data_IF_685115814694
#
_entry.id   IF_685115814694
#
_cell.length_a   1.000
_cell.length_b   1.000
_cell.length_c   1.000
_cell.angle_alpha   90.00
_cell.angle_beta   90.00
_cell.angle_gamma   90.00
#
_symmetry.space_group_name_H-M   'P 1'
#
loop_
_entity.id
_entity.type
_entity.pdbx_description
1 polymer ?
#
# COMPACT_ATOMS: atom_id res chain seq x y z
N UNK A 1 6.39 -1.91 -18.72
CA UNK A 1 7.37 -1.64 -17.74
C UNK A 1 7.06 -3.02 -17.13
N UNK A 2 8.72 -3.47 -16.18
CA UNK A 2 8.63 -4.66 -15.54
C UNK A 2 8.95 -4.80 -14.03
N UNK A 3 8.22 -5.44 -13.39
CA UNK A 3 8.18 -5.48 -11.90
C UNK A 3 7.82 -6.70 -11.72
N UNK A 4 8.59 -7.52 -10.73
CA UNK A 4 9.11 -8.58 -9.75
C UNK A 4 9.09 -9.92 -11.21
N UNK A 5 9.94 -9.23 -12.36
CA UNK A 5 9.91 -10.33 -13.22
C UNK A 5 8.70 -10.27 -14.33
N UNK A 6 7.75 -9.77 -14.03
CA UNK A 6 6.76 -9.55 -14.80
C UNK A 6 6.22 -8.01 -15.68
N UNK A 7 5.88 -8.66 -17.10
CA UNK A 7 5.60 -7.59 -17.64
C UNK A 7 4.50 -6.72 -17.40
N UNK A 8 4.16 -5.28 -17.37
CA UNK A 8 2.79 -4.60 -17.20
C UNK A 8 2.84 -3.43 -18.41
N UNK A 9 1.84 -3.14 -18.70
CA UNK A 9 1.18 -2.04 -19.31
C UNK A 9 1.07 -1.36 -18.52
N UNK A 10 1.70 0.07 -18.98
CA UNK A 10 1.43 1.45 -18.49
C UNK A 10 1.42 2.61 -19.43
N UNK A 11 0.62 3.62 -18.52
CA UNK A 11 0.21 4.82 -19.68
C UNK A 11 0.86 6.11 -19.01
N UNK A 12 0.14 7.43 -19.35
CA UNK A 12 0.80 8.46 -18.86
C UNK A 12 -0.01 8.97 -17.63
N UNK A 13 -1.03 7.88 -17.40
CA UNK A 13 -2.00 8.03 -16.00
C UNK A 13 -1.96 7.62 -14.90
N UNK A 14 -0.85 6.41 -14.60
CA UNK A 14 -0.27 5.84 -13.55
C UNK A 14 1.18 6.19 -13.48
N UNK A 15 2.15 5.57 -12.20
CA UNK A 15 3.01 5.61 -11.95
C UNK A 15 4.00 4.80 -13.00
N UNK A 16 4.99 4.19 -13.31
CA UNK A 16 5.80 3.53 -13.90
C UNK A 16 6.10 2.66 -12.14
N UNK A 17 5.71 1.32 -12.44
CA UNK A 17 6.33 0.50 -11.09
C UNK A 17 7.53 0.09 -11.37
N UNK A 18 7.84 0.78 -9.97
CA UNK A 18 9.56 0.46 -9.47
C UNK A 18 9.57 0.65 -7.70
N UNK A 19 8.39 -0.16 -7.23
CA UNK A 19 8.12 0.16 -6.02
C UNK A 19 9.41 -0.93 -5.43
N UNK A 20 10.02 -0.67 -3.97
CA UNK A 20 10.94 -1.51 -3.50
C UNK A 20 10.26 -2.80 -3.01
N UNK A 21 8.83 -2.46 -2.29
CA UNK A 21 7.99 -3.76 -1.89
C UNK A 21 8.23 -5.16 -2.74
N UNK A 22 8.23 -4.95 -3.55
CA UNK A 22 8.28 -6.06 -4.86
C UNK A 22 9.68 -7.07 -3.93
N UNK A 23 10.62 -6.69 -3.66
CA UNK A 23 11.14 -7.59 -2.73
C UNK A 23 10.57 -8.48 -1.49
N UNK A 24 9.68 -7.82 -0.67
CA UNK A 24 9.18 -8.46 0.31
C UNK A 24 8.36 -9.37 -0.48
N UNK A 25 7.63 -8.98 -1.75
CA UNK A 25 6.57 -10.17 -2.56
C UNK A 25 6.99 -11.08 -2.30
N UNK A 26 8.32 -10.92 -3.23
CA UNK A 26 9.13 -12.52 -3.95
C UNK A 26 9.33 -12.94 -2.45
N UNK A 27 9.65 -12.65 -1.10
CA UNK A 27 10.03 -13.15 0.12
C UNK A 27 8.52 -13.97 1.00
N UNK A 28 7.22 -13.55 0.23
CA UNK A 28 5.73 -13.69 0.97
C UNK A 28 5.73 -13.06 2.20
N UNK A 29 6.60 -11.88 2.14
CA UNK A 29 6.67 -11.12 3.56
C UNK A 29 7.07 -11.64 5.10
N UNK A 30 7.91 -12.42 4.63
CA UNK A 30 8.38 -13.01 5.59
C UNK A 30 9.31 -12.01 6.60
N UNK A 31 9.68 -12.05 7.85
CA UNK A 31 8.70 -12.59 8.87
C UNK A 31 7.36 -12.70 9.33
N UNK A 32 6.95 -11.56 8.55
CA UNK A 32 5.92 -10.89 9.21
C UNK A 32 4.47 -11.85 9.26
N UNK A 33 4.57 -12.10 7.94
CA UNK A 33 3.31 -13.13 7.17
C UNK A 33 3.63 -14.60 7.41
N UNK A 34 2.59 -15.67 7.64
CA UNK A 34 2.89 -16.94 6.91
C UNK A 34 1.88 -17.01 5.79
N UNK A 35 2.93 -16.92 4.60
CA UNK A 35 1.86 -17.22 3.36
C UNK A 35 1.04 -17.84 3.11
N UNK A 36 0.88 -19.27 3.64
CA UNK A 36 -0.12 -20.01 3.78
C UNK A 36 -1.00 -19.94 4.16
N UNK A 37 -1.38 -19.05 4.88
CA UNK A 37 -2.68 -17.92 6.00
C UNK A 37 -3.26 -17.19 5.24
N UNK A 38 -2.13 -16.42 4.29
CA UNK A 38 -2.88 -15.45 3.86
C UNK A 38 -3.89 -15.35 2.75
N UNK A 39 -5.52 -15.08 3.00
CA UNK A 39 -6.25 -15.17 2.14
C UNK A 39 -6.77 -13.66 1.65
N UNK A 40 -6.82 -12.61 2.32
CA UNK A 40 -7.30 -11.52 1.83
C UNK A 40 -6.22 -10.41 1.88
N UNK A 41 -5.91 -9.29 1.02
CA UNK A 41 -4.93 -8.45 0.36
C UNK A 41 -5.88 -7.70 -0.17
N UNK A 42 -5.47 -6.06 0.50
CA UNK A 42 -5.54 -5.14 0.10
C UNK A 42 -4.32 -4.27 -1.02
N UNK A 43 -4.65 -4.37 -1.66
CA UNK A 43 -3.59 -3.20 -2.40
C UNK A 43 -4.21 -1.63 -2.98
N UNK A 44 -3.64 -0.36 -1.98
CA UNK A 44 -4.28 0.55 -1.85
C UNK A 44 -3.40 1.86 -2.72
N UNK A 45 -3.87 2.50 -3.89
CA UNK A 45 -3.58 3.22 -4.51
C UNK A 45 -3.26 2.38 -5.83
N UNK A 46 -3.81 1.73 -6.35
CA UNK A 46 -3.06 -0.06 -6.94
C UNK A 46 -2.22 0.70 -8.36
N UNK A 47 -2.61 1.83 -9.19
CA UNK A 47 -2.00 2.28 -10.28
C UNK A 47 -2.44 1.40 -11.57
N UNK A 48 -1.22 0.69 -11.75
CA UNK A 48 -1.02 -0.05 -12.94
C UNK A 48 -1.46 -1.74 -12.48
N UNK A 49 -1.72 -1.65 -11.25
CA UNK A 49 -1.96 -2.97 -10.54
C UNK A 49 -0.88 -3.62 -10.35
N UNK A 50 0.74 -3.60 -10.21
CA UNK A 50 1.63 -4.43 -10.32
C UNK A 50 1.58 -5.02 -9.24
N UNK A 51 1.54 -4.46 -8.20
CA UNK A 51 1.93 -4.98 -6.77
C UNK A 51 0.36 -5.89 -6.48
N UNK A 52 -0.83 -5.38 -6.64
CA UNK A 52 -1.74 -6.20 -6.61
C UNK A 52 -1.46 -7.45 -6.92
N UNK A 53 -1.71 -7.46 -8.88
CA UNK A 53 -0.82 -8.43 -9.30
C UNK A 53 0.00 -9.61 -8.52
N UNK A 54 1.49 -9.19 -8.63
CA UNK A 54 2.32 -9.56 -7.68
C UNK A 54 1.78 -10.46 -6.72
N UNK A 55 1.05 -9.72 -5.91
CA UNK A 55 0.93 -10.03 -4.64
C UNK A 55 -0.03 -11.48 -5.17
N UNK A 56 -1.17 -11.11 -5.95
CA UNK A 56 -2.11 -12.33 -6.36
C UNK A 56 -1.57 -13.82 -6.67
N UNK A 57 -0.51 -13.59 -7.48
CA UNK A 57 0.72 -14.71 -7.91
C UNK A 57 1.68 -15.01 -6.71
N UNK A 58 2.21 -14.70 -5.80
CA UNK A 58 2.93 -15.02 -4.58
C UNK A 58 1.80 -15.61 -3.86
N UNK A 59 0.39 -15.38 -3.68
CA UNK A 59 -0.54 -16.03 -2.82
C UNK A 59 -1.55 -16.33 -3.65
N UNK A 60 -1.60 -17.70 -3.77
CA UNK A 60 -2.48 -17.86 -4.78
C UNK A 60 -3.70 -18.68 -3.99
N UNK A 61 -4.13 -18.45 -2.97
CA UNK A 61 -5.41 -18.48 -2.72
C UNK A 61 -5.95 -17.56 -2.41
N UNK A 62 -5.19 -16.61 -1.95
CA UNK A 62 -5.81 -15.05 -1.46
C UNK A 62 -6.08 -14.34 -2.84
N UNK A 63 -7.55 -13.10 -2.55
CA UNK A 63 -8.26 -12.32 -3.26
C UNK A 63 -7.55 -11.43 -2.89
N UNK A 64 -7.44 -10.40 -3.85
CA UNK A 64 -7.28 -8.96 -3.68
C UNK A 64 -8.08 -8.30 -4.18
N UNK A 65 -8.06 -6.87 -3.41
CA UNK A 65 -8.80 -5.67 -3.70
C UNK A 65 -7.55 -5.07 -4.07
N UNK A 66 -7.38 -4.33 -5.42
CA UNK A 66 -7.24 -3.05 -6.10
C UNK A 66 -7.66 -2.43 -6.22
N UNK A 67 -7.27 -1.11 -5.11
CA UNK A 67 -8.31 0.35 -5.12
C UNK A 67 -7.32 1.14 -5.42
N UNK A 68 -8.23 1.88 -6.16
CA UNK A 68 -7.57 3.38 -6.97
C UNK A 68 -8.90 4.26 -6.33
N UNK A 69 -8.41 5.78 -6.87
CA UNK A 69 -9.52 6.95 -7.16
C UNK A 69 -9.32 7.16 -8.73
N UNK A 70 -8.68 6.13 -9.28
CA UNK A 70 -8.72 7.24 -11.03
C UNK A 70 -9.30 5.69 -11.69
N UNK A 71 -10.66 6.07 -11.99
CA UNK A 71 -11.04 4.41 -13.04
C UNK A 71 -9.79 4.24 -14.45
N UNK A 72 -9.15 5.37 -14.91
CA UNK A 72 -8.41 4.79 -15.58
C UNK A 72 -7.10 3.97 -14.63
N UNK A 73 -7.05 3.89 -13.73
CA UNK A 73 -6.03 3.00 -13.21
C UNK A 73 -6.39 1.99 -13.06
N UNK A 74 -7.65 1.70 -12.84
CA UNK A 74 -8.71 0.76 -12.76
C UNK A 74 -8.75 -0.10 -13.79
N UNK A 75 -8.85 0.60 -14.65
CA UNK A 75 -9.11 -0.46 -16.05
C UNK A 75 -7.34 -1.23 -16.51
N UNK A 76 -6.91 -0.11 -16.79
CA UNK A 76 -5.43 -0.73 -16.99
C UNK A 76 -5.05 -2.09 -15.70
N UNK A 77 -4.97 -1.80 -14.08
CA UNK A 77 -5.41 -3.06 -13.50
C UNK A 77 -6.24 -3.99 -13.71
N UNK A 78 -7.51 -4.32 -14.40
CA UNK A 78 -8.31 -5.43 -14.81
C UNK A 78 -7.63 -5.90 -16.44
N UNK A 79 -6.89 -4.78 -17.00
CA UNK A 79 -5.97 -5.65 -18.60
C UNK A 79 -5.23 -5.97 -18.21
N UNK A 80 -3.93 -5.59 -17.20
CA UNK A 80 -2.97 -6.07 -16.83
C UNK A 80 -3.22 -7.38 -15.49
N UNK A 81 -4.13 -7.29 -14.75
CA UNK A 81 -4.58 -9.16 -14.00
C UNK A 81 -5.20 -9.85 -15.33
N UNK A 82 -6.27 -9.54 -16.28
CA UNK A 82 -6.77 -10.15 -17.17
C UNK A 82 -5.04 -11.05 -18.09
N UNK A 83 -4.14 -10.23 -18.29
CA UNK A 83 -2.85 -10.67 -18.95
C UNK A 83 -1.89 -11.62 -18.07
N UNK A 84 -1.94 -11.42 -16.90
CA UNK A 84 -1.28 -12.48 -16.02
C UNK A 84 -2.29 -13.45 -15.26
N UNK A 85 -3.42 -13.98 -16.00
CA UNK A 85 -4.39 -14.70 -15.82
C UNK A 85 -5.15 -15.30 -14.38
N UNK A 86 -4.89 -13.79 -13.81
CA UNK A 86 -5.36 -13.66 -12.30
C UNK A 86 -6.82 -12.69 -11.95
N UNK A 87 -7.65 -12.34 -13.19
CA UNK A 87 -8.74 -11.51 -13.48
C UNK A 87 -9.88 -11.75 -12.20
N UNK A 88 -9.64 -13.26 -11.99
CA UNK A 88 -10.74 -13.81 -10.88
C UNK A 88 -10.32 -13.38 -9.29
N UNK A 89 -9.19 -13.30 -9.19
CA UNK A 89 -9.04 -13.00 -7.72
C UNK A 89 -8.15 -11.43 -7.44
N UNK A 90 -8.18 -10.71 -8.73
CA UNK A 90 -7.82 -9.04 -8.35
C UNK A 90 -8.88 -8.36 -8.92
N UNK A 91 -9.75 -8.17 -7.88
CA UNK A 91 -11.04 -6.95 -7.70
C UNK A 91 -10.57 -5.33 -8.01
N UNK A 92 -10.72 -5.09 -9.12
CA UNK A 92 -10.93 -3.25 -8.90
C UNK A 92 -11.95 -2.76 -8.18
N UNK A 93 -11.53 -1.66 -7.46
CA UNK A 93 -12.56 -1.16 -6.52
C UNK A 93 -12.10 0.48 -7.09
N UNK A 94 -12.97 1.36 -6.98
CA UNK A 94 -12.80 2.80 -7.02
C UNK A 94 -13.16 3.28 -5.47
N UNK A 95 -12.05 4.13 -4.93
CA UNK A 95 -11.68 3.96 -3.72
C UNK A 95 -10.92 5.43 -3.11
N UNK A 96 -11.74 6.14 -2.28
CA UNK A 96 -10.66 6.93 -1.80
C UNK A 96 -9.97 5.83 -0.26
N UNK A 97 -8.52 5.72 -0.79
CA UNK A 97 -8.20 4.43 -0.13
C UNK A 97 -9.04 3.60 0.45
N UNK A 98 -9.13 3.50 1.71
CA UNK A 98 -10.04 2.29 1.80
C UNK A 98 -11.30 2.01 1.78
N UNK A 99 -11.66 3.20 1.64
CA UNK A 99 -13.17 3.48 1.92
C UNK A 99 -14.29 2.67 1.58
N UNK A 100 -13.86 2.25 0.07
CA UNK A 100 -15.18 1.69 -0.59
C UNK A 100 -14.95 -0.27 0.17
N UNK A 101 -13.95 -0.51 0.98
CA UNK A 101 -14.13 -1.95 1.88
C UNK A 101 -14.85 -1.61 3.05
N UNK A 102 -15.59 -2.51 3.26
CA UNK A 102 -15.73 -2.35 5.28
C UNK A 102 -14.90 -2.11 6.11
N UNK A 103 -15.80 -1.68 7.44
CA UNK A 103 -15.22 -0.85 8.44
C UNK A 103 -14.37 -2.27 9.63
N UNK A 104 -13.83 -3.31 8.76
CA UNK A 104 -14.33 -4.75 9.87
C UNK A 104 -13.06 -5.31 9.60
N UNK A 105 -12.11 -5.94 10.34
CA UNK A 105 -10.89 -6.90 9.80
C UNK A 105 -11.32 -8.31 8.99
N UNK A 106 -10.49 -7.69 8.08
CA UNK A 106 -11.05 -8.55 6.75
C UNK A 106 -9.55 -9.12 5.68
N UNK A 107 -8.54 -8.11 6.35
CA UNK A 107 -7.11 -8.13 5.17
C UNK A 107 -6.29 -8.78 6.40
N UNK A 108 -5.74 -9.64 5.56
CA UNK A 108 -4.15 -9.97 6.23
C UNK A 108 -3.09 -9.61 5.70
N UNK A 109 -2.75 -8.72 4.70
CA UNK A 109 -2.02 -7.80 4.22
C UNK A 109 -3.09 -6.49 3.80
N UNK A 110 -2.20 -5.34 4.30
CA UNK A 110 -2.52 -4.51 3.32
C UNK A 110 -1.59 -3.68 2.91
N UNK A 111 -1.32 -3.78 1.78
CA UNK A 111 -0.30 -3.16 1.00
C UNK A 111 -0.59 -1.49 0.26
N UNK A 112 1.14 -0.51 0.44
CA UNK A 112 0.42 0.81 -0.20
C UNK A 112 1.95 1.27 -0.93
N UNK A 113 1.85 1.70 -1.96
CA UNK A 113 2.73 2.63 -2.46
C UNK A 113 2.04 3.67 -2.34
N UNK A 114 1.76 4.79 -1.49
CA UNK A 114 0.97 5.84 -2.38
C UNK A 114 1.77 7.26 -2.66
N UNK A 115 1.08 8.43 -3.08
CA UNK A 115 2.20 9.64 -3.18
C UNK A 115 2.46 9.76 -1.54
N UNK A 116 3.57 10.52 -1.83
CA UNK A 116 4.77 10.19 -0.62
C UNK A 116 5.91 11.87 -1.00
N UNK A 117 5.36 12.33 -2.13
CA UNK A 117 6.46 13.88 -2.23
C UNK A 117 6.18 14.60 -2.10
N UNK A 118 6.85 15.55 -1.28
CA UNK A 118 6.18 16.70 -0.38
C UNK A 118 6.33 17.91 -1.57
N UNK A 119 5.94 19.30 -1.29
CA UNK A 119 6.04 20.15 -1.83
C UNK A 119 7.68 20.82 -2.43
N UNK A 120 8.19 20.64 -1.34
CA UNK A 120 9.21 20.87 -2.02
C UNK A 120 10.10 19.86 -2.86
N UNK A 121 10.29 19.25 -2.94
CA UNK A 121 10.61 17.74 -3.46
C UNK A 121 9.90 17.54 -4.88
N UNK A 122 8.69 18.25 -4.91
CA UNK A 122 7.94 18.24 -6.56
C UNK A 122 8.04 19.17 -6.85
N UNK A 123 8.91 20.72 -6.21
CA UNK A 123 9.28 21.22 -6.92
C UNK A 123 10.58 21.26 -8.03
N UNK A 124 11.11 20.62 -7.16
CA UNK A 124 12.78 19.87 -7.70
C UNK A 124 12.50 19.10 -8.13
N UNK A 125 11.61 18.10 -9.05
CA UNK A 125 11.64 17.11 -9.28
C UNK A 125 12.11 17.24 -10.92
N UNK A 126 13.20 16.39 -11.68
CA UNK A 126 13.62 16.39 -13.18
C UNK A 126 12.54 16.42 -13.91
N UNK A 127 12.44 17.08 -15.36
CA UNK A 127 11.65 16.87 -16.09
C UNK A 127 10.91 15.31 -16.82
N UNK A 128 12.05 14.59 -16.45
CA UNK A 128 11.10 12.95 -16.65
C UNK A 128 9.89 12.63 -15.76
N UNK A 129 10.01 13.08 -14.83
CA UNK A 129 8.69 13.18 -13.68
C UNK A 129 7.77 13.78 -14.34
N UNK A 130 7.53 14.49 -15.27
CA UNK A 130 6.04 15.60 -15.55
C UNK A 130 5.76 15.05 -16.55
N UNK A 131 6.05 13.50 -16.82
CA UNK A 131 4.93 12.62 -17.83
C UNK A 131 4.09 12.08 -16.72
N UNK A 132 4.12 11.64 -15.78
CA UNK A 132 3.81 11.04 -14.47
C UNK A 132 2.90 11.64 -13.86
N UNK A 133 1.41 11.25 -13.69
CA UNK A 133 0.36 11.87 -12.85
C UNK A 133 1.18 12.59 -11.62
N UNK A 134 0.57 14.17 -11.65
CA UNK A 134 1.16 14.79 -10.22
C UNK A 134 0.17 14.51 -9.15
N UNK A 135 -1.05 13.74 -9.21
CA UNK A 135 -1.41 13.17 -7.93
C UNK A 135 -1.31 11.87 -7.73
N UNK A 136 -0.49 11.20 -8.21
CA UNK A 136 0.41 10.02 -8.01
C UNK A 136 1.50 10.13 -7.55
N UNK A 137 2.18 11.23 -7.08
CA UNK A 137 3.52 11.73 -6.55
C UNK A 137 3.12 12.79 -5.47
N UNK A 138 2.40 13.59 -5.40
CA UNK A 138 2.29 15.11 -4.40
C UNK A 138 1.44 14.40 -3.22
N UNK A 139 2.04 14.84 -2.12
CA UNK A 139 1.25 14.26 -0.98
C UNK A 139 1.49 15.30 0.31
N UNK A 140 1.01 16.30 -0.30
CA UNK A 140 1.06 17.47 0.53
C UNK A 140 2.54 18.17 0.75
N UNK A 141 2.76 18.88 2.00
CA UNK A 141 3.58 20.00 2.74
C UNK A 141 4.97 18.96 3.34
N UNK A 142 4.36 17.52 3.85
CA UNK A 142 5.31 16.97 4.08
C UNK A 142 5.63 15.56 4.09
N UNK A 143 5.06 15.36 2.53
CA UNK A 143 4.75 13.57 2.19
C UNK A 143 3.92 12.71 2.42
N UNK A 144 3.42 13.40 3.69
CA UNK A 144 2.43 12.29 4.83
C UNK A 144 0.79 12.46 4.45
N UNK A 145 0.55 13.10 3.55
CA UNK A 145 -1.01 13.13 3.67
C UNK A 145 -1.81 11.74 3.25
N UNK A 146 -1.04 10.99 2.57
CA UNK A 146 -1.62 9.81 1.86
C UNK A 146 -1.75 8.47 3.02
N UNK A 147 -0.53 8.95 3.85
CA UNK A 147 -0.63 8.19 4.89
C UNK A 147 -1.42 8.46 6.01
N UNK A 148 -1.57 9.64 6.59
CA UNK A 148 -2.40 10.08 7.38
C UNK A 148 -4.04 8.99 7.29
N UNK A 149 -4.57 9.48 5.97
CA UNK A 149 -5.51 9.18 5.69
C UNK A 149 -5.37 7.25 5.75
N UNK A 150 -4.76 7.11 5.22
CA UNK A 150 -4.34 4.69 5.51
C UNK A 150 -4.43 4.57 6.59
N UNK A 151 -3.74 4.84 7.41
CA UNK A 151 -3.00 4.57 9.03
C UNK A 151 -4.82 4.10 9.66
N UNK A 152 -5.56 5.14 9.84
CA UNK A 152 -7.07 5.00 10.48
C UNK A 152 -7.91 3.81 10.03
N UNK A 153 -7.78 3.84 8.47
CA UNK A 153 -8.64 2.90 7.85
C UNK A 153 -8.52 1.49 7.76
N UNK A 154 -6.91 1.31 7.81
CA UNK A 154 -6.10 0.35 7.75
C UNK A 154 -6.20 -0.26 9.06
N UNK A 155 -6.29 0.08 10.08
CA UNK A 155 -6.64 0.29 11.77
C UNK A 155 -7.79 -0.76 11.82
N UNK A 156 -8.75 -0.51 11.35
CA UNK A 156 -10.38 -0.94 11.35
C UNK A 156 -10.50 -2.32 10.69
N UNK A 157 -9.28 -2.81 9.49
CA UNK A 157 -9.72 -3.40 8.64
C UNK A 157 -8.53 -4.67 8.45
N UNK A 158 -7.82 -4.43 9.01
CA UNK A 158 -6.88 -5.55 9.58
C UNK A 158 -7.22 -6.34 10.78
N UNK A 159 -6.98 -7.66 9.86
CA UNK A 159 -6.89 -8.59 10.97
C UNK A 159 -6.25 -8.71 12.14
N UNK A 160 -6.22 -9.61 13.23
CA UNK A 160 -5.41 -9.32 14.28
C UNK A 160 -3.62 -9.88 13.91
N UNK A 161 -3.74 -10.45 12.93
CA UNK A 161 -2.48 -10.89 12.70
C UNK A 161 -1.96 -10.15 11.25
N UNK A 162 -2.82 -9.74 10.68
CA UNK A 162 -2.59 -8.64 9.70
C UNK A 162 -1.23 -7.54 9.56
N UNK A 163 -0.86 -7.34 8.41
CA UNK A 163 -0.15 -6.71 8.41
C UNK A 163 -0.70 -5.31 7.43
N UNK A 164 0.26 -3.93 7.63
CA UNK A 164 0.38 -2.90 6.87
C UNK A 164 1.78 -2.63 6.44
N UNK A 165 1.81 -2.79 5.54
CA UNK A 165 3.49 -2.53 4.53
C UNK A 165 2.95 -1.10 3.74
N UNK A 166 3.82 -0.33 3.79
CA UNK A 166 3.59 1.28 3.28
C UNK A 166 5.03 1.70 2.75
N UNK A 167 5.14 2.01 1.78
CA UNK A 167 6.41 2.80 0.84
C UNK A 167 5.91 4.58 1.32
N UNK A 168 7.00 4.89 1.50
CA UNK A 168 6.74 6.68 1.93
C UNK A 168 8.20 7.31 1.54
N UNK A 169 8.85 6.66 0.57
CA UNK A 169 10.47 7.01 -0.18
C UNK A 169 11.19 7.48 1.14
N UNK A 170 11.80 8.67 1.03
CA UNK A 170 12.66 9.66 2.29
C UNK A 170 12.08 10.18 3.32
N UNK A 171 10.43 9.96 3.63
CA UNK A 171 9.53 10.99 4.30
C UNK A 171 9.25 9.68 5.65
N UNK A 172 11.26 9.26 6.13
CA UNK A 172 11.21 8.47 7.65
C UNK A 172 11.00 9.26 8.79
N UNK A 173 11.67 10.44 8.83
CA UNK A 173 12.18 11.78 9.50
C UNK A 173 11.06 12.33 9.92
N UNK A 174 10.11 12.85 8.99
CA UNK A 174 8.97 13.40 8.82
C UNK A 174 7.67 12.35 9.61
N UNK A 175 7.86 11.00 8.89
CA UNK A 175 7.01 10.45 10.00
C UNK A 175 7.02 10.17 11.38
N UNK A 176 8.16 9.45 11.54
CA UNK A 176 8.83 9.45 13.00
C UNK A 176 8.09 10.47 14.12
N UNK A 177 8.39 12.03 13.53
CA UNK A 177 7.54 13.24 14.45
C UNK A 177 6.36 13.47 13.86
N UNK A 178 5.84 13.15 13.14
CA UNK A 178 3.98 12.92 12.95
C UNK A 178 3.75 11.54 14.00
N UNK A 179 4.57 10.72 13.83
CA UNK A 179 3.71 9.88 14.59
C UNK A 179 5.10 8.80 15.47
N UNK A 180 5.18 9.85 16.53
CA UNK A 180 5.94 8.98 17.47
C UNK A 180 5.80 7.97 18.14
N UNK A 181 4.49 7.50 18.52
CA UNK A 181 4.25 6.05 19.43
C UNK A 181 3.59 5.25 18.37
N UNK A 182 3.71 5.38 17.12
CA UNK A 182 3.91 4.14 15.96
C UNK A 182 4.82 2.96 16.54
N UNK A 183 4.79 1.89 16.39
CA UNK A 183 6.02 1.26 16.91
C UNK A 183 6.32 0.28 15.63
N UNK A 184 6.38 1.29 14.32
CA UNK A 184 6.52 0.70 13.03
C UNK A 184 7.98 0.20 12.81
N UNK A 185 8.09 -0.62 12.17
CA UNK A 185 9.41 -1.49 11.86
C UNK A 185 9.94 -1.31 9.96
N UNK A 186 10.70 -0.69 9.97
CA UNK A 186 11.74 0.07 8.81
C UNK A 186 12.54 -1.01 8.40
N UNK A 187 12.08 -1.42 7.13
CA UNK A 187 12.35 -2.63 6.49
C UNK A 187 14.10 -2.49 5.86
N UNK A 188 14.59 -2.89 5.99
CA UNK A 188 16.27 -3.21 4.65
C UNK A 188 15.92 -3.55 3.74
N UNK A 189 16.36 -3.18 2.63
CA UNK A 189 15.65 -3.85 1.61
C UNK A 189 17.25 -4.35 0.80
N UNK A 190 17.39 -5.72 0.42
CA UNK A 190 19.10 -5.78 0.00
C UNK A 190 19.36 -5.10 -1.78
N UNK A 191 17.91 -5.17 -2.69
CA UNK A 191 18.26 -4.43 -3.61
C UNK A 191 18.54 -2.77 -3.55
N UNK A 192 18.41 -2.15 -2.66
CA UNK A 192 18.16 -1.04 -2.41
C UNK A 192 16.40 -0.58 -2.43
N UNK A 193 16.29 0.41 -1.99
CA UNK A 193 15.09 1.87 -1.63
C UNK A 193 15.19 1.68 -0.26
N UNK A 194 14.04 3.10 0.10
CA UNK A 194 13.76 3.31 1.48
C UNK A 194 12.96 3.54 1.97
N UNK A 195 12.45 3.83 2.88
CA UNK A 195 11.33 4.29 3.55
C UNK A 195 9.94 3.21 3.44
N UNK A 196 10.13 1.91 3.28
CA UNK A 196 9.36 0.72 3.27
C UNK A 196 9.05 0.46 4.83
N UNK A 197 7.83 0.40 5.34
CA UNK A 197 7.63 0.13 6.93
C UNK A 197 6.62 -0.95 7.28
N UNK A 198 6.56 -1.75 8.19
CA UNK A 198 5.32 -2.49 8.85
C UNK A 198 5.09 -2.72 10.17
N UNK A 199 4.37 -2.47 10.03
CA UNK A 199 3.20 -2.44 11.46
C UNK A 199 1.85 -2.96 11.27
N UNK A 200 1.83 -4.00 12.39
CA UNK A 200 0.66 -5.14 12.97
C UNK A 200 -0.27 -4.61 13.16
N UNK A 201 -1.26 -5.26 12.73
CA UNK A 201 -3.19 -5.05 13.22
C UNK A 201 -3.17 -4.17 14.23
N UNK A 202 -2.81 -5.53 15.59
CA UNK A 202 -2.84 -5.24 17.05
C UNK A 202 -2.48 -4.05 17.22
N UNK A 203 -1.17 -3.68 16.86
CA UNK A 203 -0.42 -2.09 17.30
C UNK A 203 -0.76 -0.80 16.44
N UNK A 204 -1.48 -1.09 15.55
CA UNK A 204 -2.23 -0.18 14.59
C UNK A 204 -3.47 0.35 15.02
N UNK A 205 -4.01 -0.96 15.40
CA UNK A 205 -5.22 -0.71 16.50
C UNK A 205 -5.38 0.06 17.43
N UNK A 206 -4.64 -0.39 18.26
CA UNK A 206 -4.41 0.04 19.20
C UNK A 206 -4.10 1.88 19.40
N UNK A 207 -3.26 2.09 18.63
CA UNK A 207 -3.09 3.62 18.22
C UNK A 207 -4.25 4.25 17.95
N UNK A 208 -5.20 3.80 17.55
CA UNK A 208 -6.44 4.35 16.76
C UNK A 208 -7.81 4.42 17.28
N UNK A 209 -7.31 3.65 18.38
CA UNK A 209 -8.63 3.21 19.65
C UNK A 209 -9.11 4.46 20.35
N UNK A 210 -10.14 4.45 20.57
CA UNK A 210 -10.80 5.74 21.10
C UNK A 210 -10.09 5.83 22.80
N UNK A 211 -9.70 7.08 23.24
CA UNK A 211 -9.16 7.14 24.05
C UNK A 211 -9.49 6.61 25.24
N UNK A 212 -11.32 6.49 25.06
CA UNK A 212 -12.44 5.72 26.30
C UNK A 212 -12.74 4.27 26.17
N UNK A 213 -11.50 3.94 26.51
CA UNK A 213 -12.19 2.07 26.90
C UNK A 213 -13.19 2.58 27.73
N UNK A 214 -14.35 1.39 27.92
CA UNK A 214 -15.24 1.61 28.67
C UNK A 214 -14.46 1.17 29.84
N UNK A 215 -15.06 2.25 31.33
CA UNK A 215 -14.79 2.74 32.47
C UNK A 215 -14.99 1.13 33.06
N UNK A 216 -13.91 0.37 33.66
CA UNK A 216 -13.86 -0.57 34.14
C UNK A 216 -14.86 -0.43 35.39
N UNK A 217 -16.25 -0.73 35.40
CA UNK A 217 -16.65 -0.68 36.48
C UNK A 217 -16.71 -1.80 37.68
N UNK A 218 -15.63 -1.25 39.04
CA UNK A 218 -15.70 -2.08 39.60
C UNK A 218 -16.77 -2.94 40.82
#
# INVERSE_FOLDING_TARGET
AWFCGLAFAVNDQVLIPRSPIGEMIEDGFSPWLDASEVTRIADVGTGSGCIAIACALAFPHAEVDALDNAPAALALTARNAAAHGVARRVRGLESNWLEATAPEPAFDLIVSNPPYVDAEAMAALPAEYRHEPQAALAAGADGLDAVRAILPQAAQRLTERGVLVCEIGHGQAAFTQAFPELPVTWVSLARGGAGVFVIDGLSLRAAYAPADGPLRTE
#
